data_IF_108926143258
#
_entry.id   IF_108926143258
#
_cell.length_a   1.000
_cell.length_b   1.000
_cell.length_c   1.000
_cell.angle_alpha   90.00
_cell.angle_beta   90.00
_cell.angle_gamma   90.00
#
_symmetry.space_group_name_H-M   'P 1'
#
loop_
_entity.id
_entity.type
_entity.pdbx_description
1 polymer ?
#
# COMPACT_ATOMS: atom_id res chain seq x y z
N UNK A 1 1.29 -21.07 -9.99
CA UNK A 1 1.33 -20.13 -8.56
C UNK A 1 1.67 -18.79 -8.87
N UNK A 2 0.54 -18.28 -9.17
CA UNK A 2 -0.01 -16.60 -9.69
C UNK A 2 -0.10 -16.22 -7.86
N UNK A 3 1.27 -15.39 -7.66
CA UNK A 3 1.54 -14.74 -6.50
C UNK A 3 0.75 -13.49 -6.61
N UNK A 4 -0.89 -13.13 -6.61
CA UNK A 4 -1.56 -12.01 -6.42
C UNK A 4 -0.75 -11.34 -4.92
N UNK A 5 0.01 -10.19 -5.33
CA UNK A 5 0.60 -9.47 -3.99
C UNK A 5 -0.80 -9.16 -3.07
N UNK A 6 -0.85 -9.82 -1.94
CA UNK A 6 -1.61 -9.83 -0.97
C UNK A 6 -1.64 -8.57 -0.32
N UNK A 7 -2.32 -8.04 -0.16
CA UNK A 7 -2.28 -6.34 0.90
C UNK A 7 -1.76 -6.33 2.01
N UNK A 8 -2.05 -7.40 2.94
CA UNK A 8 -1.89 -8.04 4.06
C UNK A 8 -0.29 -8.74 4.06
N UNK A 9 0.51 -8.78 2.88
CA UNK A 9 2.05 -9.39 3.04
C UNK A 9 2.40 -8.34 2.91
N UNK A 10 1.85 -7.25 1.84
CA UNK A 10 2.63 -5.78 1.67
C UNK A 10 2.39 -5.16 3.36
N UNK A 11 1.46 -4.94 4.11
CA UNK A 11 1.06 -4.44 5.58
C UNK A 11 2.47 -4.87 6.37
N UNK A 12 2.32 -6.35 6.69
CA UNK A 12 2.64 -6.99 7.26
C UNK A 12 4.54 -6.37 7.31
N UNK A 13 5.30 -6.59 6.29
CA UNK A 13 6.23 -5.78 5.77
C UNK A 13 6.56 -4.76 6.42
N UNK A 14 6.06 -3.77 5.91
CA UNK A 14 5.86 -2.60 5.88
C UNK A 14 5.61 -2.42 8.02
N UNK A 15 4.77 -2.89 8.65
CA UNK A 15 4.52 -2.76 10.23
C UNK A 15 5.52 -3.11 10.81
N UNK A 16 6.34 -4.74 10.27
CA UNK A 16 7.82 -5.03 10.76
C UNK A 16 8.78 -4.16 10.31
N UNK A 17 9.18 -3.30 8.94
CA UNK A 17 10.37 -2.68 9.02
C UNK A 17 10.27 -1.53 9.33
N UNK A 18 9.11 -0.32 9.38
CA UNK A 18 9.02 1.14 9.07
C UNK A 18 8.17 1.18 10.21
N UNK A 19 7.47 0.14 11.24
CA UNK A 19 6.50 0.68 12.31
C UNK A 19 5.03 0.84 11.59
N UNK A 20 4.59 0.10 12.38
CA UNK A 20 2.72 -0.29 12.87
C UNK A 20 2.30 1.26 13.02
N UNK A 21 0.87 1.50 12.40
CA UNK A 21 -0.09 0.47 11.75
C UNK A 21 -0.02 1.19 10.14
N UNK A 22 0.72 0.53 8.82
CA UNK A 22 0.74 0.56 7.65
C UNK A 22 -1.08 0.60 7.18
N UNK A 23 -1.16 1.08 6.26
CA UNK A 23 -2.37 0.58 5.90
C UNK A 23 -2.23 0.70 3.96
N UNK A 24 -2.88 -0.29 3.37
CA UNK A 24 -2.68 -0.65 2.19
C UNK A 24 -3.73 -1.20 0.98
N UNK A 25 -3.91 -0.48 0.07
CA UNK A 25 -4.87 -1.17 -0.84
C UNK A 25 -3.88 -1.50 -2.15
N UNK A 26 -4.68 -2.28 -2.77
CA UNK A 26 -4.40 -2.83 -4.02
C UNK A 26 -5.23 -3.22 -4.75
N UNK A 27 -5.46 -3.09 -6.28
CA UNK A 27 -6.89 -2.81 -7.16
C UNK A 27 -6.44 -2.50 -8.82
N UNK A 28 -7.51 -2.68 -9.09
CA UNK A 28 -7.32 -1.96 -11.49
C UNK A 28 -7.66 -0.40 -11.21
N UNK A 29 -6.76 0.61 -10.44
CA UNK A 29 -6.78 1.94 -10.49
C UNK A 29 -8.31 2.43 -9.31
N UNK A 30 -7.49 3.03 -8.82
CA UNK A 30 -8.68 3.81 -7.73
C UNK A 30 -8.75 5.27 -7.12
N UNK A 31 -9.59 6.30 -7.11
CA UNK A 31 -9.29 7.53 -6.52
C UNK A 31 -9.39 7.24 -4.93
N UNK A 32 -8.69 8.41 -3.90
CA UNK A 32 -8.06 7.99 -2.54
C UNK A 32 -8.07 9.03 -1.71
N UNK A 33 -8.67 9.57 -0.85
CA UNK A 33 -8.96 10.54 0.37
C UNK A 33 -8.30 10.20 1.80
N UNK A 34 -7.59 10.50 2.23
CA UNK A 34 -6.56 10.00 3.37
C UNK A 34 -6.01 10.81 4.00
N UNK A 35 -5.85 11.03 5.65
CA UNK A 35 -5.42 11.71 6.02
C UNK A 35 -3.94 11.03 6.91
N UNK A 36 -2.78 11.23 6.13
CA UNK A 36 -1.32 10.45 6.68
C UNK A 36 -0.31 11.31 7.53
N UNK A 37 0.93 10.65 8.23
CA UNK A 37 2.29 11.47 8.76
C UNK A 37 2.97 11.78 7.31
N UNK A 38 3.13 13.32 7.00
CA UNK A 38 3.76 13.87 6.22
C UNK A 38 5.31 12.66 5.92
N UNK A 39 5.30 12.51 4.67
CA UNK A 39 6.50 11.64 4.18
C UNK A 39 5.75 10.44 4.07
N UNK A 40 4.78 9.67 5.14
CA UNK A 40 4.25 8.18 4.85
C UNK A 40 3.63 7.80 4.20
N UNK A 41 3.74 8.40 2.86
CA UNK A 41 2.24 8.08 1.96
C UNK A 41 3.08 7.50 0.57
N UNK A 42 2.59 6.36 -0.68
CA UNK A 42 3.04 5.93 -1.74
C UNK A 42 1.94 5.60 -2.34
N UNK A 43 1.99 6.24 -3.52
CA UNK A 43 0.93 5.55 -4.58
C UNK A 43 1.68 5.59 -5.67
N UNK A 44 2.07 4.54 -6.25
CA UNK A 44 2.47 3.68 -7.83
C UNK A 44 1.49 2.68 -8.28
N UNK A 45 1.68 2.40 -9.85
CA UNK A 45 1.34 1.48 -10.64
C UNK A 45 2.44 0.68 -10.51
N UNK A 46 1.91 -1.08 -10.53
CA UNK A 46 2.85 -2.05 -10.77
C UNK A 46 2.51 -2.59 -12.07
N UNK A 47 3.63 -2.72 -12.76
CA UNK A 47 3.18 -3.71 -14.27
C UNK A 47 2.18 -2.51 -14.80
N UNK A 48 2.28 -1.21 -14.66
CA UNK A 48 1.13 -0.50 -16.15
C UNK A 48 -0.30 -1.03 -15.45
N UNK A 49 -0.76 -1.45 -14.62
CA UNK A 49 -2.19 -1.85 -14.49
C UNK A 49 -2.79 -1.99 -13.14
N UNK A 50 -2.17 -2.28 -11.84
CA UNK A 50 -2.27 -2.81 -10.89
C UNK A 50 -1.76 -1.49 -9.93
N UNK A 51 -2.57 -0.38 -9.33
CA UNK A 51 -2.15 0.62 -8.48
C UNK A 51 -2.14 0.24 -7.00
N UNK A 52 -1.00 0.97 -6.08
CA UNK A 52 -0.94 0.74 -4.97
C UNK A 52 -0.91 1.57 -4.31
N UNK A 53 -1.72 1.78 -2.97
CA UNK A 53 -1.70 3.00 -2.48
C UNK A 53 -1.51 2.35 -0.46
N UNK A 54 -0.16 2.79 -0.08
CA UNK A 54 0.16 2.63 1.15
C UNK A 54 0.32 4.34 1.78
N UNK A 55 0.00 4.11 2.99
CA UNK A 55 0.10 5.57 4.21
C UNK A 55 0.63 4.85 5.25
N UNK A 56 0.44 5.40 6.15
CA UNK A 56 0.46 5.97 8.01
C UNK A 56 -0.03 6.85 8.30
N UNK A 57 -0.79 6.38 8.99
CA UNK A 57 -1.36 7.77 10.24
C UNK A 57 -0.68 8.33 11.31
#
# INVERSE_FOLDING_TARGET
MNAEMKEEMIKDQMDKKFGAPWHVVVGKGFGYEVTYEVRNILYLYVGGRTAVLLWKM
#
